data_IF_728164471716
#
_entry.id   IF_728164471716
#
_cell.length_a   1.000
_cell.length_b   1.000
_cell.length_c   1.000
_cell.angle_alpha   90.00
_cell.angle_beta   90.00
_cell.angle_gamma   90.00
#
_symmetry.space_group_name_H-M   'P 1'
#
loop_
_entity.id
_entity.type
_entity.pdbx_description
1 polymer ?
#
# COMPACT_ATOMS: atom_id res chain seq x y z
N UNK A 1 0.55 46.90 29.03
CA UNK A 1 1.28 46.44 27.63
C UNK A 1 1.86 45.25 27.89
N UNK A 2 0.62 44.89 27.47
CA UNK A 2 0.32 42.77 27.79
C UNK A 2 1.00 42.49 26.02
N UNK A 3 2.09 42.45 25.93
CA UNK A 3 2.73 41.74 24.74
C UNK A 3 2.37 40.00 25.02
N UNK A 4 1.34 39.87 23.29
CA UNK A 4 0.90 38.60 23.13
C UNK A 4 1.55 37.56 22.46
N UNK A 5 1.37 36.72 23.27
CA UNK A 5 1.62 35.16 22.87
C UNK A 5 2.42 34.95 21.18
N UNK A 6 3.81 34.73 21.51
CA UNK A 6 4.26 33.88 20.10
C UNK A 6 4.21 32.28 20.14
N UNK A 7 2.82 31.85 20.15
CA UNK A 7 2.91 30.09 20.24
C UNK A 7 3.49 30.04 18.52
N UNK A 8 4.66 29.74 18.82
CA UNK A 8 5.43 28.99 17.42
C UNK A 8 5.24 27.44 17.11
N UNK A 9 3.85 27.13 16.69
CA UNK A 9 3.46 26.12 15.78
C UNK A 9 4.70 26.29 15.33
N UNK A 10 5.87 25.40 15.22
CA UNK A 10 6.57 25.17 14.16
C UNK A 10 6.08 23.86 13.31
N UNK A 11 4.98 23.78 12.54
CA UNK A 11 4.71 22.46 11.67
C UNK A 11 5.85 22.24 10.97
N UNK A 12 6.62 20.68 12.04
CA UNK A 12 7.73 20.12 11.25
C UNK A 12 6.55 18.99 10.71
N UNK A 13 6.75 19.38 8.64
CA UNK A 13 6.11 18.55 7.79
C UNK A 13 6.81 17.45 8.10
N UNK A 14 6.04 16.14 8.75
CA UNK A 14 6.47 14.94 8.26
C UNK A 14 6.24 14.61 7.13
N UNK A 15 7.03 14.25 6.26
CA UNK A 15 6.51 13.91 5.20
C UNK A 15 6.75 12.13 5.71
N UNK A 16 5.96 11.69 6.39
CA UNK A 16 5.81 10.13 7.37
C UNK A 16 5.91 9.75 5.20
N UNK A 17 6.61 8.58 5.71
CA UNK A 17 6.54 7.51 4.52
C UNK A 17 5.06 6.72 4.86
N UNK A 18 4.30 7.00 4.41
CA UNK A 18 2.78 6.29 4.44
C UNK A 18 3.33 4.83 4.27
N UNK A 19 3.12 4.02 5.12
CA UNK A 19 2.94 2.23 5.00
C UNK A 19 1.64 2.39 4.23
N UNK A 20 1.43 2.33 3.24
CA UNK A 20 0.35 1.74 2.47
C UNK A 20 0.15 0.58 2.46
N UNK A 21 0.79 -1.07 2.85
CA UNK A 21 0.55 -1.93 2.65
C UNK A 21 1.28 -2.95 3.29
N UNK A 22 1.55 -3.78 4.23
CA UNK A 22 1.79 -4.66 4.70
C UNK A 22 2.09 -6.37 4.07
N UNK A 23 2.19 -6.96 3.54
CA UNK A 23 2.47 -8.33 2.65
C UNK A 23 2.85 -9.32 3.89
N UNK A 24 2.34 -10.28 4.51
CA UNK A 24 2.66 -11.43 5.04
C UNK A 24 2.80 -13.17 4.49
N UNK A 25 3.65 -13.66 5.04
CA UNK A 25 4.43 -15.22 4.38
C UNK A 25 3.01 -15.51 5.23
N UNK A 26 2.17 -16.05 6.17
CA UNK A 26 1.31 -16.76 6.50
C UNK A 26 0.06 -15.59 6.59
N UNK A 27 -0.84 -16.80 7.06
CA UNK A 27 -2.13 -15.70 7.34
C UNK A 27 -2.24 -15.33 8.60
N UNK A 28 -3.40 -14.73 8.91
CA UNK A 28 -3.56 -13.74 10.18
C UNK A 28 -2.65 -12.75 10.59
N UNK A 29 -1.62 -12.36 9.45
CA UNK A 29 -0.79 -11.13 9.54
C UNK A 29 0.53 -11.87 10.27
N UNK A 30 0.43 -13.31 10.02
CA UNK A 30 2.23 -13.48 10.43
C UNK A 30 3.40 -14.03 9.86
N UNK A 31 4.81 -14.25 10.25
CA UNK A 31 5.58 -14.77 9.86
C UNK A 31 6.41 -13.48 9.22
N UNK A 32 7.01 -13.65 8.14
CA UNK A 32 7.66 -12.93 6.76
C UNK A 32 6.80 -12.11 6.58
N UNK A 33 7.16 -10.72 6.65
CA UNK A 33 6.23 -9.61 6.22
C UNK A 33 7.41 -8.51 5.42
N UNK A 34 6.31 -7.93 4.18
CA UNK A 34 7.03 -6.82 3.30
C UNK A 34 6.32 -5.57 3.67
N UNK A 35 6.32 -4.48 4.39
CA UNK A 35 6.09 -3.49 4.26
C UNK A 35 6.37 -2.41 3.01
N UNK A 36 4.94 -2.59 1.82
CA UNK A 36 5.37 -1.43 1.09
C UNK A 36 4.65 0.02 1.33
N UNK A 37 6.05 0.47 1.87
CA UNK A 37 6.21 2.01 2.08
C UNK A 37 6.09 3.00 0.77
N UNK A 38 5.18 3.91 1.19
CA UNK A 38 5.19 4.95 -0.09
C UNK A 38 5.20 6.54 0.32
N UNK A 39 6.65 7.40 -0.63
CA UNK A 39 6.14 8.60 -0.63
C UNK A 39 6.58 8.86 -2.19
N UNK A 40 5.34 9.02 -2.91
CA UNK A 40 5.34 9.22 -4.48
C UNK A 40 6.01 8.07 -5.46
N UNK A 41 6.10 6.58 -5.09
CA UNK A 41 7.00 5.47 -5.74
C UNK A 41 5.45 5.28 -6.39
N UNK A 42 5.41 6.05 -7.28
CA UNK A 42 4.20 5.96 -8.70
C UNK A 42 3.13 5.05 -8.37
N UNK A 43 2.20 5.89 -7.74
CA UNK A 43 0.43 5.49 -8.30
C UNK A 43 0.58 4.78 -9.60
N UNK A 44 0.22 3.77 -9.65
CA UNK A 44 -0.16 2.85 -11.24
C UNK A 44 1.36 2.24 -11.42
N UNK A 45 2.84 2.29 -10.84
CA UNK A 45 3.79 1.73 -11.43
C UNK A 45 3.70 0.75 -10.79
N UNK A 46 4.83 0.25 -11.23
CA UNK A 46 5.45 -1.84 -11.46
C UNK A 46 6.17 -1.25 -10.80
N UNK A 47 6.31 -2.32 -9.59
CA UNK A 47 7.54 -2.68 -8.44
C UNK A 47 7.98 -3.93 -8.38
N UNK A 48 8.83 -4.62 -9.59
CA UNK A 48 9.29 -5.65 -8.95
C UNK A 48 9.76 -6.35 -7.90
N UNK A 49 9.22 -7.10 -7.22
CA UNK A 49 9.82 -7.48 -6.10
C UNK A 49 11.00 -8.63 -6.03
N UNK A 50 12.40 -8.94 -6.19
CA UNK A 50 13.06 -9.99 -6.55
C UNK A 50 13.07 -11.39 -5.69
N UNK A 51 12.67 -11.12 -4.34
CA UNK A 51 12.69 -11.93 -3.68
C UNK A 51 11.71 -11.67 -2.10
N UNK A 52 10.27 -11.99 -2.63
CA UNK A 52 9.60 -12.24 -1.65
C UNK A 52 8.84 -13.67 -1.56
N UNK A 53 8.68 -14.83 -0.06
CA UNK A 53 8.51 -15.90 -0.35
C UNK A 53 6.52 -15.60 -0.42
N UNK A 54 6.21 -16.78 -0.64
CA UNK A 54 4.91 -16.99 -0.48
C UNK A 54 3.80 -16.40 0.35
N UNK A 55 3.32 -14.94 -0.26
CA UNK A 55 2.33 -14.15 0.62
C UNK A 55 0.78 -14.84 0.56
N UNK A 56 0.66 -14.88 2.25
CA UNK A 56 -0.70 -15.42 2.74
C UNK A 56 -1.60 -14.58 2.81
N UNK A 57 -1.09 -13.35 3.38
CA UNK A 57 -1.92 -12.19 3.75
C UNK A 57 -1.61 -10.92 3.99
N UNK A 58 -2.26 -9.62 3.91
CA UNK A 58 -2.28 -7.98 3.60
C UNK A 58 -2.71 -7.33 4.23
N UNK A 59 -1.95 -6.70 4.68
CA UNK A 59 -2.80 -5.33 5.21
C UNK A 59 -2.80 -3.90 4.95
N UNK A 60 -3.49 -3.78 4.04
CA UNK A 60 -3.92 -2.13 3.52
C UNK A 60 -3.73 -0.99 4.23
N UNK A 61 -3.43 0.22 4.06
CA UNK A 61 -3.71 1.20 4.91
C UNK A 61 -4.93 2.20 4.06
N UNK A 62 -5.74 2.30 5.16
CA UNK A 62 -6.98 3.16 4.77
C UNK A 62 -7.09 4.54 3.51
N UNK A 63 -7.51 3.90 2.42
CA UNK A 63 -7.45 5.03 1.76
C UNK A 63 -6.37 4.47 0.21
N UNK A 64 -6.08 3.29 0.59
CA UNK A 64 -5.53 3.01 -0.43
C UNK A 64 -5.49 1.80 -0.95
N UNK A 65 -5.38 1.35 -2.27
CA UNK A 65 -5.55 0.12 -2.81
C UNK A 65 -3.96 -0.77 -3.56
N UNK A 66 -3.67 -1.94 -3.05
CA UNK A 66 -2.39 -2.65 -3.95
C UNK A 66 -3.03 -3.77 -4.77
N UNK A 67 -2.06 -3.26 -6.10
CA UNK A 67 -2.51 -5.16 -7.23
C UNK A 67 -1.01 -5.34 -6.72
N UNK A 68 -1.46 -6.75 -7.17
CA UNK A 68 -0.19 -8.00 -6.87
C UNK A 68 -0.42 -8.45 -7.93
N UNK A 69 0.39 -8.93 -8.24
CA UNK A 69 1.26 -9.66 -9.86
C UNK A 69 2.02 -10.97 -9.73
N UNK A 70 1.71 -11.38 -10.52
CA UNK A 70 2.73 -12.90 -10.71
C UNK A 70 3.24 -12.89 -11.22
N UNK A 71 3.68 -11.75 -12.18
CA UNK A 71 4.90 -11.50 -13.17
C UNK A 71 5.35 -10.46 -12.67
N UNK A 72 6.87 -10.38 -12.84
CA UNK A 72 7.78 -8.61 -12.71
C UNK A 72 7.19 -7.79 -13.16
N UNK A 73 6.92 -7.94 -14.62
CA UNK A 73 6.49 -7.27 -15.46
C UNK A 73 4.82 -5.92 -15.46
N UNK A 74 4.42 -6.51 -14.27
CA UNK A 74 3.07 -6.23 -14.03
C UNK A 74 2.02 -5.90 -15.28
N UNK A 75 1.89 -6.81 -16.20
CA UNK A 75 1.36 -6.95 -17.53
C UNK A 75 -0.44 -7.43 -17.41
N UNK A 76 -0.66 -8.35 -16.05
CA UNK A 76 -1.83 -9.30 -15.68
C UNK A 76 -1.74 -9.00 -14.27
N UNK A 77 -2.78 -8.76 -13.44
CA UNK A 77 -3.52 -8.42 -12.08
C UNK A 77 -3.76 -9.28 -11.67
N UNK A 78 -2.93 -10.04 -10.92
CA UNK A 78 -3.22 -11.10 -10.06
C UNK A 78 -4.59 -10.86 -9.32
N UNK A 79 -4.63 -10.38 -8.13
CA UNK A 79 -5.43 -9.95 -6.84
C UNK A 79 -5.22 -8.19 -6.53
N UNK A 80 -6.41 -7.48 -6.51
CA UNK A 80 -6.24 -6.10 -5.56
C UNK A 80 -7.21 -6.55 -4.59
N UNK A 81 -6.66 -5.33 -3.46
CA UNK A 81 -6.61 -5.75 -1.99
C UNK A 81 -6.76 -3.68 -1.28
N UNK A 82 -7.70 -3.38 -1.40
CA UNK A 82 -8.64 -2.25 -0.58
C UNK A 82 -8.47 -2.25 1.05
N UNK A 83 -8.59 -3.55 1.28
CA UNK A 83 -8.23 -4.06 2.80
C UNK A 83 -7.32 -4.79 3.33
N UNK A 84 -7.56 -4.80 5.02
CA UNK A 84 -6.68 -6.24 5.72
C UNK A 84 -7.37 -7.29 5.06
N UNK A 85 -6.51 -8.32 4.76
CA UNK A 85 -7.05 -9.53 4.42
C UNK A 85 -6.79 -10.61 4.84
N UNK A 86 -7.01 -11.33 5.83
CA UNK A 86 -6.54 -12.09 7.18
C UNK A 86 -6.20 -13.74 5.88
N UNK A 87 -7.28 -13.90 5.44
CA UNK A 87 -7.14 -15.46 4.89
C UNK A 87 -6.30 -15.12 3.50
N UNK A 88 -5.80 -16.83 3.49
CA UNK A 88 -5.02 -17.35 2.48
C UNK A 88 -5.08 -16.94 1.36
N UNK A 89 -4.36 -16.11 0.62
CA UNK A 89 -3.80 -15.14 -0.82
C UNK A 89 -3.53 -16.39 -1.76
N UNK A 90 -4.66 -16.69 -2.40
CA UNK A 90 -4.13 -18.33 -3.61
C UNK A 90 -3.11 -17.68 -4.16
N UNK A 91 -2.46 -18.60 -4.39
CA UNK A 91 -1.48 -18.82 -5.41
C UNK A 91 -0.47 -17.29 -4.50
N UNK A 92 -0.19 -17.44 -3.51
CA UNK A 92 0.85 -15.76 -3.05
C UNK A 92 2.02 -15.69 -3.68
N UNK A 93 2.59 -16.88 -4.45
CA UNK A 93 3.99 -16.34 -5.05
C UNK A 93 3.83 -14.60 -5.87
N UNK A 94 4.32 -13.91 -5.30
CA UNK A 94 4.04 -12.36 -6.11
C UNK A 94 4.89 -11.98 -6.28
N UNK A 95 5.17 -11.70 -7.13
CA UNK A 95 6.21 -11.31 -8.30
C UNK A 95 6.49 -9.57 -8.12
N UNK A 96 5.66 -8.42 -8.31
CA UNK A 96 5.69 -7.25 -8.44
C UNK A 96 4.18 -6.56 -8.06
N UNK A 97 4.31 -5.18 -7.15
CA UNK A 97 3.33 -4.88 -6.57
C UNK A 97 2.60 -3.55 -7.60
N UNK A 98 1.69 -3.03 -7.48
CA UNK A 98 1.22 -1.45 -7.65
C UNK A 98 0.50 -0.97 -6.79
N UNK A 99 0.85 -0.03 -6.53
CA UNK A 99 -0.37 1.23 -5.47
C UNK A 99 -1.10 1.67 -6.28
N UNK A 100 -2.64 2.06 -5.68
CA UNK A 100 -3.59 2.68 -5.81
C UNK A 100 -3.92 3.84 -4.84
N UNK A 101 -4.68 4.68 -5.34
CA UNK A 101 -5.29 5.61 -4.28
C UNK A 101 -6.74 4.71 -4.32
N UNK A 102 -7.05 4.38 -3.05
CA UNK A 102 -8.58 3.91 -3.28
C UNK A 102 -9.32 5.10 -3.01
N UNK A 103 -9.50 6.26 -4.04
CA UNK A 103 -10.16 7.62 -3.69
C UNK A 103 -11.80 6.55 -4.14
N UNK A 104 -12.46 7.14 -3.28
CA UNK A 104 -13.81 7.03 -3.50
C UNK A 104 -14.30 8.03 -4.86
N UNK A 105 -13.14 8.20 -5.61
CA UNK A 105 -13.99 9.07 -6.91
C UNK A 105 -14.75 7.58 -7.64
N UNK A 106 -16.00 8.07 -7.24
CA UNK A 106 -17.05 7.19 -8.56
C UNK A 106 -16.14 7.69 -9.81
N UNK A 107 -15.94 6.08 -10.80
CA UNK A 107 -16.18 5.89 -11.95
C UNK A 107 -17.29 6.62 -12.68
N UNK A 108 -17.38 7.83 -11.98
CA UNK A 108 -19.26 8.47 -12.23
C UNK A 108 -18.87 9.36 -13.77
N UNK A 109 -19.26 8.66 -14.86
CA UNK A 109 -19.47 9.34 -16.29
C UNK A 109 -19.27 10.49 -16.74
N UNK A 110 -18.04 10.31 -17.69
CA UNK A 110 -18.66 11.98 -18.25
C UNK A 110 -19.63 12.49 -18.16
N UNK A 111 -20.23 13.58 -18.25
CA UNK A 111 -21.19 14.09 -18.80
C UNK A 111 -21.08 14.72 -20.17
#
# INVERSE_FOLDING_TARGET
>A
MQFSSVLSLVFASIVAAQDVATLFSATNFEGVSYTISGTDDSLGGCNPVATFPLVQSIKVAEGHAVVLYNTADCEIPYAAYDRDTAATIVNGNFAAFSVAVATGHQIGGSA
#
